data_IF_821766871770
#
_entry.id   IF_821766871770
#
_cell.length_a   1.000
_cell.length_b   1.000
_cell.length_c   1.000
_cell.angle_alpha   90.00
_cell.angle_beta   90.00
_cell.angle_gamma   90.00
#
_symmetry.space_group_name_H-M   'P 1'
#
loop_
_entity.id
_entity.type
_entity.pdbx_description
1 polymer ?
#
# COMPACT_ATOMS: atom_id res chain seq x y z
N UNK A 1 -23.99 -18.30 3.34
CA UNK A 1 -22.54 -17.66 4.73
C UNK A 1 -21.85 -16.45 4.28
N UNK A 2 -21.89 -15.79 5.18
CA UNK A 2 -21.77 -13.91 5.17
C UNK A 2 -20.12 -14.06 4.37
N UNK A 3 -20.36 -13.11 3.69
CA UNK A 3 -19.19 -12.67 2.65
C UNK A 3 -18.42 -12.44 3.58
N UNK A 4 -16.98 -13.00 3.36
CA UNK A 4 -15.60 -12.28 3.96
C UNK A 4 -15.28 -11.07 3.32
N UNK A 5 -15.67 -9.75 3.88
CA UNK A 5 -14.63 -8.58 3.52
C UNK A 5 -13.63 -7.73 4.09
N UNK A 6 -12.68 -7.49 3.76
CA UNK A 6 -11.57 -6.22 4.01
C UNK A 6 -11.47 -5.20 3.60
N UNK A 7 -11.53 -3.73 4.03
CA UNK A 7 -11.43 -2.56 3.45
C UNK A 7 -9.93 -2.52 3.35
N UNK A 8 -9.13 -1.77 2.27
CA UNK A 8 -7.95 -1.25 2.18
C UNK A 8 -7.92 0.00 1.87
N UNK A 9 -7.46 0.97 2.90
CA UNK A 9 -7.37 2.19 2.49
C UNK A 9 -6.00 2.41 1.65
N UNK A 10 -6.25 3.30 0.18
CA UNK A 10 -5.42 3.70 -0.81
C UNK A 10 -4.53 4.73 -0.38
N UNK A 11 -4.00 4.55 0.80
CA UNK A 11 -2.35 5.42 1.25
C UNK A 11 -1.52 4.85 2.10
N UNK A 12 -0.20 5.53 2.71
CA UNK A 12 0.58 5.12 3.09
C UNK A 12 0.97 3.39 2.27
N UNK A 13 1.05 2.16 3.38
CA UNK A 13 2.03 1.47 2.66
C UNK A 13 1.47 0.66 1.59
N UNK A 14 -0.19 0.95 0.65
CA UNK A 14 -1.27 0.43 0.22
C UNK A 14 0.03 0.69 -1.05
N UNK A 15 0.82 1.57 -1.44
CA UNK A 15 1.86 1.85 -2.60
C UNK A 15 2.54 0.17 -2.78
N UNK A 16 3.21 0.24 -1.75
CA UNK A 16 4.07 -0.61 -1.92
C UNK A 16 3.93 -2.12 -1.52
N UNK A 17 2.37 -2.15 -0.83
CA UNK A 17 2.26 -3.92 -0.40
C UNK A 17 0.92 -4.17 -0.76
N UNK A 18 0.32 -3.58 -1.51
CA UNK A 18 -1.26 -3.19 -2.10
C UNK A 18 -1.14 -5.26 -3.10
N UNK A 19 0.01 -5.44 -4.11
CA UNK A 19 -0.55 -6.80 -5.27
C UNK A 19 0.18 -7.80 -3.82
N UNK A 20 0.89 -7.57 -2.75
CA UNK A 20 0.96 -8.61 -1.56
C UNK A 20 -0.15 -8.90 -0.97
N UNK A 21 -1.08 -7.53 -0.80
CA UNK A 21 -2.53 -7.98 0.24
C UNK A 21 -3.79 -8.81 -0.72
N UNK A 22 -3.76 -8.13 -2.12
CA UNK A 22 -4.06 -8.91 -2.98
C UNK A 22 -3.86 -10.17 -3.40
N UNK A 23 -3.20 -10.71 -3.80
CA UNK A 23 -2.93 -12.36 -3.88
C UNK A 23 -3.44 -13.11 -2.00
N UNK A 24 -2.68 -12.25 -0.95
CA UNK A 24 -3.26 -13.08 0.38
C UNK A 24 -4.40 -13.29 0.47
N UNK A 25 -4.51 -12.25 0.51
CA UNK A 25 -6.51 -12.05 0.97
C UNK A 25 -7.27 -12.80 -0.12
N UNK A 26 -6.73 -12.77 -1.29
CA UNK A 26 -7.90 -13.61 -2.02
C UNK A 26 -7.75 -15.24 -2.09
N UNK A 27 -6.56 -15.75 -1.91
CA UNK A 27 -6.02 -16.85 -1.82
C UNK A 27 -6.80 -17.76 -0.27
N UNK A 28 -7.70 -16.16 0.76
CA UNK A 28 -8.03 -16.80 1.68
C UNK A 28 -9.44 -17.13 1.33
N UNK A 29 -9.91 -16.22 -0.08
CA UNK A 29 -11.57 -16.16 -0.02
C UNK A 29 -11.94 -15.32 0.34
N UNK A 30 -11.01 -13.97 1.26
CA UNK A 30 -11.52 -12.69 2.17
C UNK A 30 -11.27 -11.66 0.47
N UNK A 31 -12.49 -11.02 0.53
CA UNK A 31 -13.32 -10.21 -0.52
C UNK A 31 -12.34 -8.25 -0.69
N UNK A 32 -11.41 -7.70 -1.17
CA UNK A 32 -10.88 -6.59 -1.11
C UNK A 32 -12.06 -5.98 -1.41
N UNK A 33 -11.94 -4.69 0.00
CA UNK A 33 -12.51 -3.23 -0.66
C UNK A 33 -12.10 -2.24 -1.06
N UNK A 34 -11.44 -1.38 -2.05
CA UNK A 34 -10.27 -0.36 -1.82
C UNK A 34 -11.48 1.07 -2.00
N UNK A 35 -10.78 1.63 -0.96
CA UNK A 35 -11.02 2.95 -1.01
C UNK A 35 -10.93 3.40 -2.64
N UNK A 36 -11.60 4.92 -2.92
CA UNK A 36 -11.57 5.52 -4.42
C UNK A 36 -10.58 6.16 -4.68
N UNK A 37 -10.12 6.14 -5.81
CA UNK A 37 -8.92 7.28 -5.71
C UNK A 37 -9.28 8.48 -4.98
N UNK A 38 -7.54 9.00 -4.78
CA UNK A 38 -7.59 10.34 -3.87
C UNK A 38 -8.17 11.35 -4.48
N UNK A 39 -9.05 12.00 -3.92
CA UNK A 39 -9.68 13.35 -4.67
C UNK A 39 -10.07 14.69 -3.40
N UNK A 40 -10.29 15.76 -4.01
CA UNK A 40 -10.11 16.72 -3.19
C UNK A 40 -11.02 16.49 -1.74
N UNK A 41 -12.28 15.96 -1.96
CA UNK A 41 -12.90 15.85 -0.73
C UNK A 41 -12.53 14.70 0.21
N UNK A 42 -11.69 13.73 -0.79
CA UNK A 42 -10.84 12.47 0.50
C UNK A 42 -9.87 13.53 1.56
N UNK A 43 -9.26 14.54 0.49
CA UNK A 43 -8.08 15.35 1.44
C UNK A 43 -8.64 16.28 2.03
N UNK A 44 -9.95 16.86 2.09
CA UNK A 44 -10.71 17.53 2.81
C UNK A 44 -11.32 16.79 4.03
N UNK A 45 -11.90 15.57 3.54
CA UNK A 45 -12.57 15.06 5.18
C UNK A 45 -11.70 14.52 5.69
N UNK A 46 -10.13 14.01 5.44
CA UNK A 46 -8.94 13.70 6.06
C UNK A 46 -8.26 14.71 7.12
N UNK A 47 -8.72 15.95 6.26
CA UNK A 47 -7.93 17.26 7.06
C UNK A 47 -8.66 17.73 8.18
N UNK A 48 -10.10 17.76 8.10
CA UNK A 48 -11.17 18.16 9.15
C UNK A 48 -10.98 17.58 10.68
N UNK A 49 -10.68 16.16 10.55
CA UNK A 49 -10.45 15.14 11.31
C UNK A 49 -8.98 15.30 12.34
N UNK A 50 -8.34 15.78 11.63
CA UNK A 50 -6.82 16.15 12.27
C UNK A 50 -6.14 17.56 12.78
N UNK A 51 -5.06 17.45 13.52
CA UNK A 51 -4.58 19.36 13.42
C UNK A 51 -3.62 19.45 12.24
N UNK A 52 -3.83 21.09 12.30
CA UNK A 52 -3.26 21.38 11.50
C UNK A 52 -1.88 20.89 10.60
N UNK A 53 -0.78 20.79 11.67
CA UNK A 53 0.59 20.33 11.39
C UNK A 53 0.70 18.86 10.92
N UNK A 54 -0.62 18.19 11.19
CA UNK A 54 -0.54 16.77 10.38
C UNK A 54 0.06 16.92 9.00
N UNK A 55 1.02 15.73 9.03
CA UNK A 55 1.72 15.75 7.28
C UNK A 55 0.08 15.10 6.31
N UNK A 56 0.87 15.53 5.23
CA UNK A 56 -0.71 15.27 3.90
C UNK A 56 -0.87 14.29 3.72
N UNK A 57 0.21 12.78 4.22
CA UNK A 57 -0.33 11.57 3.90
C UNK A 57 -1.02 10.84 4.95
N UNK A 58 -1.10 11.29 6.08
CA UNK A 58 -1.84 11.07 6.96
C UNK A 58 -3.48 11.42 6.79
N UNK A 59 -3.38 12.83 6.53
CA UNK A 59 -4.56 13.11 6.37
C UNK A 59 -5.48 12.91 5.23
N UNK A 60 -4.57 12.45 4.19
CA UNK A 60 -5.67 11.12 2.87
C UNK A 60 -5.37 9.90 3.19
N UNK A 61 -4.77 9.44 4.37
CA UNK A 61 -4.79 8.24 4.53
C UNK A 61 -6.53 8.14 5.28
N UNK A 62 -6.90 8.88 6.82
CA UNK A 62 -7.93 9.41 7.44
C UNK A 62 -9.22 9.48 6.47
N UNK A 63 -8.78 9.86 5.74
CA UNK A 63 -9.94 10.47 4.39
C UNK A 63 -10.07 9.20 3.51
N UNK A 64 -8.77 7.75 3.48
CA UNK A 64 -9.26 6.44 2.82
C UNK A 64 -10.67 6.02 3.44
N UNK A 65 -10.31 6.11 5.24
CA UNK A 65 -10.74 5.37 6.13
C UNK A 65 -12.09 6.05 6.14
N UNK A 66 -12.76 7.01 6.52
CA UNK A 66 -13.89 7.69 6.00
C UNK A 66 -14.95 6.90 4.87
N UNK A 67 -14.26 7.16 3.70
CA UNK A 67 -14.27 6.65 2.44
C UNK A 67 -14.91 5.02 2.80
N UNK A 68 -13.99 4.47 3.22
CA UNK A 68 -14.25 3.13 3.03
C UNK A 68 -15.39 2.57 4.05
N UNK A 69 -15.45 3.26 5.22
CA UNK A 69 -17.03 3.28 6.12
C UNK A 69 -18.35 3.87 5.76
N UNK A 70 -18.24 5.24 4.64
CA UNK A 70 -19.02 5.34 4.06
C UNK A 70 -19.81 4.28 2.78
N UNK A 71 -18.99 3.53 2.21
CA UNK A 71 -19.21 2.41 1.70
C UNK A 71 -19.91 1.29 2.28
N UNK A 72 -19.73 1.33 3.32
CA UNK A 72 -20.37 0.42 4.30
C UNK A 72 -19.36 -0.61 4.23
N UNK A 73 -17.92 -0.34 4.30
CA UNK A 73 -17.08 -1.54 4.94
C UNK A 73 -16.98 -1.85 6.18
N UNK A 74 -17.49 -2.26 6.84
CA UNK A 74 -17.02 -2.91 8.45
C UNK A 74 -15.53 -3.10 8.97
N UNK A 75 -15.25 -3.88 8.03
CA UNK A 75 -13.71 -4.37 8.37
C UNK A 75 -12.57 -3.68 8.00
N UNK A 76 -11.88 -2.62 8.36
CA UNK A 76 -11.03 -2.09 7.69
C UNK A 76 -9.49 -2.26 7.91
N UNK A 77 -8.52 -2.78 7.17
CA UNK A 77 -7.01 -2.85 7.62
C UNK A 77 -6.31 -1.33 8.10
N UNK A 78 -5.43 -1.76 9.44
CA UNK A 78 -4.64 -0.16 9.81
C UNK A 78 -3.28 -0.82 10.54
N UNK A 79 -2.64 -1.20 9.45
CA UNK A 79 -1.11 -1.43 9.66
C UNK A 79 -0.91 -0.90 10.64
N UNK A 80 -0.06 -1.58 11.65
CA UNK A 80 1.23 -0.65 12.56
C UNK A 80 2.42 -1.05 12.30
N UNK A 81 3.09 -0.82 11.14
CA UNK A 81 4.51 -0.60 10.97
C UNK A 81 5.66 -0.42 11.64
N UNK A 82 5.76 -0.80 12.73
CA UNK A 82 6.91 -0.59 13.45
C UNK A 82 8.09 0.02 12.88
N UNK A 83 8.95 -1.41 12.39
CA UNK A 83 10.54 -1.55 11.85
C UNK A 83 10.04 -2.10 10.54
N UNK A 84 10.94 -1.68 9.71
CA UNK A 84 11.14 -2.16 8.73
C UNK A 84 12.66 -3.22 8.51
N UNK A 85 13.73 -3.07 9.59
CA UNK A 85 14.48 -3.72 9.56
C UNK A 85 14.83 -3.85 11.26
N UNK A 86 16.14 -4.43 12.04
CA UNK A 86 16.12 -4.36 13.23
C UNK A 86 16.67 -3.25 13.45
N UNK A 87 16.36 -2.41 14.36
CA UNK A 87 16.47 -1.00 14.82
C UNK A 87 16.23 0.01 13.83
N UNK A 88 15.93 -0.38 12.46
CA UNK A 88 15.29 0.58 11.33
C UNK A 88 13.84 1.27 11.23
N UNK A 89 13.55 1.63 12.25
CA UNK A 89 12.09 2.28 12.86
C UNK A 89 11.16 3.30 11.67
N UNK A 90 10.32 3.69 11.29
CA UNK A 90 9.53 4.12 10.84
C UNK A 90 9.12 5.42 11.18
N UNK A 91 8.55 6.62 10.80
CA UNK A 91 8.12 7.74 11.58
C UNK A 91 7.35 7.40 12.67
N UNK A 92 7.26 8.32 13.70
CA UNK A 92 6.17 8.23 14.63
C UNK A 92 4.72 7.92 14.27
N UNK A 93 4.36 9.11 13.17
CA UNK A 93 3.53 9.06 12.78
C UNK A 93 2.84 7.53 11.96
N UNK A 94 3.52 7.04 11.07
CA UNK A 94 3.38 6.01 10.51
C UNK A 94 3.44 5.02 11.45
N UNK A 95 3.75 4.93 13.02
CA UNK A 95 4.06 3.45 13.60
C UNK A 95 2.63 3.91 14.85
N UNK A 96 2.06 4.81 15.65
CA UNK A 96 1.12 5.24 15.90
C UNK A 96 -0.30 5.84 15.08
N UNK A 97 -0.11 4.94 13.70
CA UNK A 97 -1.26 5.26 12.83
C UNK A 97 -2.37 4.61 13.50
N UNK A 98 -2.30 3.25 13.57
CA UNK A 98 -4.08 3.15 14.58
C UNK A 98 -4.27 3.95 15.37
N UNK A 99 -3.96 4.33 16.27
CA UNK A 99 -3.90 5.00 17.71
C UNK A 99 -4.53 5.93 17.06
N UNK A 100 -3.87 6.90 16.20
CA UNK A 100 -4.11 7.72 15.56
C UNK A 100 -6.00 7.95 15.11
N UNK A 101 -6.20 6.81 13.70
CA UNK A 101 -7.15 6.66 13.52
C UNK A 101 -8.30 6.48 15.01
N UNK A 102 -8.04 5.60 15.68
CA UNK A 102 -8.53 5.35 16.54
C UNK A 102 -9.52 6.31 17.62
N UNK A 103 -8.17 7.61 17.64
CA UNK A 103 -8.41 8.53 18.41
C UNK A 103 -9.46 9.89 17.70
N UNK A 104 -9.02 9.97 16.19
CA UNK A 104 -10.15 10.87 15.50
C UNK A 104 -11.22 10.25 14.71
N UNK A 105 -10.87 9.10 13.82
CA UNK A 105 -12.15 8.61 13.45
C UNK A 105 -13.60 7.93 14.50
N UNK A 106 -14.71 8.60 14.41
CA UNK A 106 -15.65 8.72 15.48
C UNK A 106 -17.13 7.61 14.82
N UNK A 107 -16.68 7.52 13.37
CA UNK A 107 -17.95 6.37 12.70
C UNK A 107 -17.42 5.14 13.34
N UNK A 108 -18.38 4.27 13.17
CA UNK A 108 -18.17 3.12 13.83
C UNK A 108 -17.93 2.04 12.95
N UNK A 109 -16.47 1.05 12.89
CA UNK A 109 -16.40 0.54 12.31
C UNK A 109 -14.83 -0.53 13.22
N UNK A 110 -14.86 -1.76 12.17
CA UNK A 110 -14.04 -2.75 13.07
C UNK A 110 -12.55 -2.82 12.83
N UNK A 111 -11.73 -1.87 13.65
CA UNK A 111 -10.44 -1.70 13.18
C UNK A 111 -9.35 -2.91 13.05
N UNK A 112 -8.81 -3.80 11.55
CA UNK A 112 -7.66 -4.59 12.04
C UNK A 112 -6.52 -3.76 12.18
N UNK A 113 -6.31 -4.10 13.28
CA UNK A 113 -4.81 -3.47 13.50
C UNK A 113 -3.81 -4.89 13.34
N UNK A 114 -3.23 -5.11 12.62
CA UNK A 114 -1.59 -5.67 12.25
C UNK A 114 -0.54 -5.29 12.88
N UNK A 115 0.34 -5.83 13.38
CA UNK A 115 1.39 -5.42 13.84
C UNK A 115 3.18 -5.97 13.10
N UNK A 116 3.56 -5.11 12.52
CA UNK A 116 4.70 -5.63 12.09
C UNK A 116 6.12 -4.71 12.75
N UNK A 117 6.44 -5.78 13.12
CA UNK A 117 7.76 -4.69 13.78
C UNK A 117 9.36 -6.00 13.90
N UNK A 118 9.85 -5.89 12.73
CA UNK A 118 11.15 -6.51 12.65
C UNK A 118 12.39 -6.13 13.82
N UNK A 119 12.29 -5.54 15.05
CA UNK A 119 13.10 -5.31 15.72
C UNK A 119 12.52 -6.20 17.45
N UNK A 120 11.33 -6.81 17.19
CA UNK A 120 10.96 -7.45 18.40
C UNK A 120 10.56 -9.00 17.51
N UNK A 121 11.04 -9.13 18.56
CA UNK A 121 10.49 -11.33 18.20
C UNK A 121 9.23 -11.16 18.67
N UNK A 122 8.73 -12.06 17.82
CA UNK A 122 7.23 -12.64 17.43
C UNK A 122 6.39 -11.39 16.93
N UNK A 123 6.93 -10.62 16.20
CA UNK A 123 6.22 -9.72 15.63
C UNK A 123 7.08 -9.50 13.97
N UNK A 124 7.23 -10.44 13.35
CA UNK A 124 7.10 -10.42 12.06
C UNK A 124 6.28 -10.55 10.97
N UNK A 125 6.38 -10.95 9.72
CA UNK A 125 5.39 -10.72 8.67
C UNK A 125 4.08 -12.02 9.24
N UNK A 126 4.67 -13.44 9.72
CA UNK A 126 3.36 -14.48 9.99
C UNK A 126 2.39 -13.59 11.12
N UNK A 127 2.95 -13.45 11.77
CA UNK A 127 2.43 -12.72 13.35
C UNK A 127 1.61 -11.39 12.59
N UNK A 128 2.33 -10.77 12.19
CA UNK A 128 0.88 -9.52 11.26
C UNK A 128 -0.75 -10.39 10.41
N UNK A 129 0.06 -11.41 9.18
CA UNK A 129 -0.85 -11.91 8.62
C UNK A 129 -1.80 -12.54 9.45
N UNK A 130 -1.73 -13.31 10.65
CA UNK A 130 -2.51 -13.87 11.66
C UNK A 130 -3.36 -13.04 12.18
N UNK A 131 -2.61 -11.75 12.80
CA UNK A 131 -3.25 -10.63 13.03
C UNK A 131 -4.64 -9.94 12.35
N UNK A 132 -4.13 -10.05 11.07
CA UNK A 132 -5.14 -9.77 9.85
C UNK A 132 -5.69 -10.46 9.51
N UNK A 133 -5.74 -11.61 9.69
CA UNK A 133 -6.98 -12.49 9.30
C UNK A 133 -7.90 -13.20 9.97
N UNK A 134 -7.74 -12.83 12.03
CA UNK A 134 -8.32 -13.24 12.61
C UNK A 134 -9.52 -12.67 13.21
N UNK A 135 -10.08 -11.49 12.66
CA UNK A 135 -11.26 -10.98 12.49
C UNK A 135 -12.40 -11.94 11.60
N UNK A 136 -11.54 -13.01 10.89
CA UNK A 136 -12.21 -13.96 10.05
C UNK A 136 -12.48 -15.03 10.32
N UNK A 137 -12.27 -15.55 11.79
CA UNK A 137 -11.70 -16.50 12.34
C UNK A 137 -10.70 -17.88 11.43
N UNK A 138 -9.64 -17.07 10.75
CA UNK A 138 -8.72 -17.58 10.32
C UNK A 138 -7.55 -17.68 10.92
N UNK A 139 -7.20 -19.08 12.18
CA UNK A 139 -6.37 -19.28 13.21
C UNK A 139 -4.86 -20.31 12.26
N UNK A 140 -5.43 -20.87 11.39
CA UNK A 140 -4.43 -22.19 11.03
C UNK A 140 -2.76 -21.85 10.38
N UNK A 141 -2.23 -21.13 10.85
CA UNK A 141 -0.62 -20.72 10.58
C UNK A 141 -0.19 -21.39 8.99
N UNK A 142 -0.56 -23.03 8.96
CA UNK A 142 -0.42 -23.76 7.72
C UNK A 142 -1.44 -22.98 6.75
N UNK A 143 -2.64 -22.27 6.59
CA UNK A 143 -3.33 -21.87 6.05
C UNK A 143 -2.46 -20.07 5.35
N UNK A 144 -2.40 -19.70 6.64
CA UNK A 144 -1.37 -18.41 6.12
C UNK A 144 -0.51 -18.21 5.45
N UNK A 145 0.42 -19.45 5.69
CA UNK A 145 1.50 -19.57 4.97
C UNK A 145 1.62 -19.83 3.86
N UNK A 146 0.44 -20.61 3.53
CA UNK A 146 0.13 -21.33 2.15
C UNK A 146 -0.54 -19.56 1.35
N UNK A 147 -0.83 -19.18 1.70
CA UNK A 147 -1.55 -17.82 1.46
C UNK A 147 -0.79 -16.67 0.63
N UNK A 148 0.52 -16.77 1.95
CA UNK A 148 1.51 -15.52 2.32
C UNK A 148 2.17 -16.26 0.70
N UNK A 149 2.32 -17.19 0.51
CA UNK A 149 2.93 -17.34 -1.07
C UNK A 149 2.19 -16.93 -2.16
N UNK A 150 0.93 -17.05 -2.36
CA UNK A 150 0.24 -16.36 -3.41
C UNK A 150 0.17 -14.60 -3.22
N UNK A 151 0.55 -14.33 -2.03
CA UNK A 151 1.08 -12.78 -2.05
C UNK A 151 2.15 -12.24 -2.76
N UNK A 152 3.24 -13.21 -2.28
CA UNK A 152 4.88 -13.00 -2.77
C UNK A 152 4.30 -12.91 -4.36
N UNK A 153 3.98 -14.15 -4.83
CA UNK A 153 4.14 -14.29 -6.28
C UNK A 153 2.75 -12.85 -6.78
N UNK A 154 2.20 -12.75 -6.69
CA UNK A 154 1.30 -11.34 -6.84
C UNK A 154 2.33 -10.10 -6.69
N UNK A 155 3.11 -9.81 -6.02
CA UNK A 155 3.82 -8.83 -5.70
C UNK A 155 5.20 -9.18 -6.41
N UNK A 156 5.69 -10.44 -6.61
CA UNK A 156 7.44 -10.59 -7.58
C UNK A 156 6.63 -10.22 -8.98
N UNK A 157 5.30 -10.69 -9.84
CA UNK A 157 4.92 -10.56 -10.87
C UNK A 157 5.01 -9.08 -10.84
N UNK A 158 4.95 -8.41 -9.94
CA UNK A 158 4.49 -6.62 -10.13
C UNK A 158 6.13 -6.00 -10.03
N UNK A 159 6.70 -6.63 -9.10
CA UNK A 159 7.91 -5.76 -8.93
C UNK A 159 8.51 -6.31 -10.48
N UNK A 160 8.29 -7.47 -11.02
CA UNK A 160 9.36 -7.81 -12.08
C UNK A 160 8.87 -6.62 -13.46
N UNK A 161 7.53 -6.78 -13.23
CA UNK A 161 7.26 -5.71 -13.99
C UNK A 161 7.88 -4.50 -14.23
N UNK A 162 7.52 -3.73 -13.10
CA UNK A 162 7.96 -2.38 -12.66
C UNK A 162 9.42 -1.99 -13.22
N UNK A 163 10.47 -3.44 -12.85
CA UNK A 163 11.69 -3.16 -12.80
C UNK A 163 12.15 -3.25 -14.76
N UNK A 164 11.32 -3.83 -15.17
CA UNK A 164 11.05 -3.66 -16.86
C UNK A 164 11.04 -2.27 -17.33
N UNK A 165 10.76 -1.35 -16.46
CA UNK A 165 10.16 0.16 -16.91
C UNK A 165 8.77 0.22 -17.22
N UNK A 166 7.68 -0.76 -16.68
CA UNK A 166 6.36 -0.69 -16.78
C UNK A 166 5.67 0.48 -15.88
N UNK A 167 4.73 1.29 -16.42
CA UNK A 167 4.35 2.17 -15.50
C UNK A 167 3.44 1.43 -14.14
N UNK A 168 3.78 1.91 -12.67
CA UNK A 168 3.14 1.30 -11.78
C UNK A 168 1.49 0.94 -11.79
N UNK A 169 0.68 1.91 -12.85
CA UNK A 169 -0.57 1.51 -12.32
C UNK A 169 -0.68 0.22 -13.20
N UNK A 170 -0.05 0.25 -14.53
CA UNK A 170 -0.10 -0.68 -15.97
C UNK A 170 0.34 -2.39 -14.97
N UNK A 171 1.57 -2.17 -14.35
CA UNK A 171 2.32 -3.59 -13.92
C UNK A 171 1.39 -3.81 -12.87
N UNK A 172 0.95 -2.89 -11.93
CA UNK A 172 -0.56 -3.64 -11.21
C UNK A 172 -1.59 -4.14 -11.41
N UNK A 173 -2.29 -4.01 -12.39
CA UNK A 173 -3.35 -4.36 -13.38
C UNK A 173 -2.73 -5.56 -13.65
N UNK A 174 -2.37 -5.65 -14.40
CA UNK A 174 -0.93 -6.91 -14.73
C UNK A 174 -0.97 -8.21 -14.03
N UNK A 175 -0.43 -7.89 -12.89
CA UNK A 175 -0.13 -8.69 -11.53
C UNK A 175 -1.57 -8.65 -11.13
N UNK A 176 -2.33 -7.87 -10.54
CA UNK A 176 -3.45 -8.37 -10.27
C UNK A 176 -4.69 -9.50 -11.04
N UNK A 177 -4.15 -9.22 -12.47
CA UNK A 177 -4.82 -10.56 -13.61
C UNK A 177 -4.00 -11.96 -13.69
N UNK A 178 -2.81 -12.05 -12.42
CA UNK A 178 -1.74 -12.85 -12.92
C UNK A 178 -0.84 -12.79 -13.84
N UNK A 179 -0.88 -11.93 -14.52
CA UNK A 179 0.12 -11.91 -15.88
C UNK A 179 0.96 -11.37 -15.48
N UNK A 180 2.28 -11.41 -16.31
CA UNK A 180 3.56 -10.81 -16.47
C UNK A 180 3.47 -10.37 -17.67
N UNK A 181 4.13 -9.29 -17.84
CA UNK A 181 4.65 -8.84 -18.96
C UNK A 181 5.66 -7.82 -19.01
N UNK A 182 6.56 -8.16 -20.08
CA UNK A 182 8.04 -7.41 -20.19
C UNK A 182 7.98 -6.61 -21.09
N UNK A 183 8.43 -5.41 -20.01
CA UNK A 183 8.15 -3.89 -21.31
C UNK A 183 9.21 -3.72 -21.94
N UNK A 184 9.65 -3.85 -23.47
CA UNK A 184 10.50 -3.73 -23.80
C UNK A 184 10.23 -2.62 -24.69
N UNK A 185 10.38 -0.98 -24.12
CA UNK A 185 10.20 -0.02 -24.83
C UNK A 185 11.67 0.72 -25.09
N UNK A 186 11.95 0.60 -26.34
CA UNK A 186 12.60 1.09 -27.08
C UNK A 186 13.09 2.78 -27.21
N UNK A 187 11.93 3.25 -26.65
CA UNK A 187 11.65 4.76 -26.57
C UNK A 187 12.98 5.46 -25.90
N UNK A 188 13.65 6.11 -26.86
CA UNK A 188 14.84 7.30 -26.34
C UNK A 188 14.39 8.36 -25.97
N UNK A 189 14.89 9.11 -24.85
CA UNK A 189 14.47 10.48 -24.54
C UNK A 189 15.60 11.08 -24.42
N UNK A 190 15.17 12.44 -24.20
CA UNK A 190 16.27 13.67 -24.53
C UNK A 190 16.81 13.86 -22.80
N UNK A 191 15.88 13.42 -22.04
CA UNK A 191 16.28 13.87 -20.49
C UNK A 191 15.61 12.62 -19.77
N UNK A 192 16.32 12.04 -18.80
CA UNK A 192 16.25 10.83 -17.70
C UNK A 192 15.82 11.93 -16.63
N UNK A 193 14.96 12.02 -15.57
CA UNK A 193 15.02 12.11 -14.09
C UNK A 193 14.66 10.90 -13.24
N UNK A 194 15.34 10.84 -11.72
CA UNK A 194 14.75 10.01 -10.72
C UNK A 194 13.76 10.60 -9.68
N UNK A 195 12.69 10.09 -9.76
CA UNK A 195 11.82 10.65 -8.82
C UNK A 195 12.02 9.60 -7.70
N UNK A 196 12.47 10.35 -6.56
CA UNK A 196 13.15 9.73 -5.28
C UNK A 196 11.92 10.37 -3.98
N UNK A 197 11.33 9.23 -3.08
CA UNK A 197 10.14 9.57 -2.52
C UNK A 197 9.56 8.29 -1.86
N UNK A 198 8.77 8.28 -0.94
CA UNK A 198 7.72 7.51 -0.50
C UNK A 198 6.71 6.65 -1.58
N UNK A 199 6.27 5.99 -1.77
CA UNK A 199 5.18 5.41 -2.87
C UNK A 199 3.50 6.37 -2.58
N UNK A 200 3.39 6.37 -1.69
CA UNK A 200 2.36 7.36 -1.22
C UNK A 200 1.91 8.99 -2.10
N UNK A 201 3.55 9.29 -2.13
CA UNK A 201 3.52 10.56 -2.48
C UNK A 201 4.08 10.52 -4.02
N UNK A 202 4.85 9.35 -4.45
CA UNK A 202 4.90 9.69 -5.74
C UNK A 202 3.96 8.87 -6.82
N UNK A 203 3.11 8.00 -6.23
CA UNK A 203 1.86 6.59 -6.97
C UNK A 203 0.36 7.74 -6.77
N UNK A 204 0.25 8.69 -5.76
CA UNK A 204 -0.86 9.03 -5.83
C UNK A 204 -0.98 10.36 -6.53
N UNK A 205 -1.89 9.90 -7.70
CA UNK A 205 -2.29 11.12 -8.41
C UNK A 205 -2.53 12.84 -8.46
N UNK A 206 -3.36 12.22 -7.42
CA UNK A 206 -3.63 13.65 -6.62
C UNK A 206 -2.71 14.38 -5.50
N UNK A 207 -1.67 13.24 -5.08
CA UNK A 207 -0.93 14.22 -3.92
C UNK A 207 0.67 14.29 -5.12
N UNK A 208 1.15 14.14 -5.66
CA UNK A 208 1.92 13.77 -6.75
C UNK A 208 1.18 14.58 -7.86
N UNK A 209 -0.06 15.66 -7.54
CA UNK A 209 0.10 16.71 -8.73
C UNK A 209 0.09 16.05 -10.33
N UNK A 210 -0.58 14.79 -10.27
CA UNK A 210 0.04 14.06 -11.99
C UNK A 210 1.75 14.54 -12.15
N UNK A 211 2.49 14.55 -11.55
CA UNK A 211 3.72 14.83 -12.03
C UNK A 211 3.86 13.83 -13.20
N UNK A 212 3.26 12.25 -13.18
CA UNK A 212 4.07 11.57 -14.44
C UNK A 212 3.83 12.00 -16.01
N UNK A 213 2.53 12.39 -15.63
CA UNK A 213 2.07 12.47 -16.81
C UNK A 213 2.48 14.02 -17.41
N UNK A 214 2.60 15.12 -16.62
CA UNK A 214 3.10 16.18 -16.88
C UNK A 214 4.56 15.93 -17.34
N UNK A 215 5.57 15.34 -16.85
CA UNK A 215 6.97 14.91 -17.44
C UNK A 215 7.11 14.09 -18.71
N UNK A 216 6.35 13.35 -18.53
CA UNK A 216 5.74 12.53 -20.26
C UNK A 216 5.05 13.42 -21.62
N UNK A 217 4.78 14.41 -20.83
CA UNK A 217 4.01 15.65 -21.95
C UNK A 217 5.63 16.29 -22.23
N UNK A 218 6.45 16.34 -21.82
CA UNK A 218 7.48 17.10 -21.75
C UNK A 218 8.63 16.43 -22.64
N UNK A 219 8.49 14.67 -22.88
CA UNK A 219 9.20 13.92 -23.41
C UNK A 219 10.70 13.24 -22.22
N UNK A 220 10.25 13.71 -21.38
CA UNK A 220 11.27 13.06 -20.18
C UNK A 220 10.43 11.51 -19.78
N UNK A 221 11.97 11.16 -19.73
CA UNK A 221 11.73 9.43 -19.42
C UNK A 221 11.97 9.62 -17.61
N UNK A 222 11.16 9.25 -16.66
CA UNK A 222 10.73 8.89 -15.44
C UNK A 222 11.62 7.35 -14.92
N UNK A 223 12.03 7.53 -14.09
CA UNK A 223 12.14 6.28 -13.37
C UNK A 223 12.30 6.72 -11.72
N UNK A 224 11.76 5.68 -11.26
CA UNK A 224 11.54 5.78 -9.25
C UNK A 224 12.55 3.83 -8.93
N UNK A 225 12.64 4.23 -7.95
CA UNK A 225 12.90 3.22 -6.64
C UNK A 225 12.85 2.16 -7.46
N UNK A 226 11.42 1.78 -7.44
CA UNK A 226 10.90 0.20 -8.18
C UNK A 226 11.65 -0.12 -9.29
N UNK A 227 12.34 0.50 -10.28
CA UNK A 227 13.03 0.39 -11.58
C UNK A 227 14.80 0.01 -10.65
N UNK A 228 15.18 0.39 -10.23
CA UNK A 228 16.17 -0.04 -9.85
C UNK A 228 16.48 -1.43 -9.31
N UNK A 229 18.17 -1.97 -9.38
CA UNK A 229 18.11 -3.02 -9.20
C UNK A 229 18.53 -3.12 -7.42
N UNK A 230 18.98 -4.01 -6.37
CA UNK A 230 19.08 -4.13 -5.76
C UNK A 230 20.79 -3.75 -5.20
N UNK A 231 21.45 -4.31 -5.99
CA UNK A 231 22.92 -3.89 -6.34
C UNK A 231 23.22 -1.93 -6.36
N UNK A 232 22.29 -1.03 -7.38
CA UNK A 232 22.47 -0.41 -7.55
C UNK A 232 21.85 0.44 -6.63
N UNK A 233 21.10 -0.38 -5.55
CA UNK A 233 20.43 0.58 -4.16
C UNK A 233 21.67 0.37 -2.97
N UNK A 234 22.47 -0.74 -3.22
CA UNK A 234 23.42 -0.90 -2.38
C UNK A 234 25.15 -0.15 -2.47
N UNK A 235 24.99 0.46 -4.07
CA UNK A 235 26.91 1.30 -4.07
C UNK A 235 26.10 2.61 -3.64
N UNK A 236 25.04 3.26 -3.13
CA UNK A 236 24.91 4.39 -2.88
C UNK A 236 24.43 4.62 -1.52
#
# INVERSE_FOLDING_TARGET
EKEMVIGIPRGMSFYNNYPFYYGFFNDLGIKIILSDVTTKQTMSDGAALVVTETCLPIKVYIGHILNLIHKGVDKILVPSLQSIDNKIYNCSKIRGLPDLVRNVVKEPFTMIEATLDKSEKNQGLYEFLAEAVKPFGITDMKLIKKASKAGWRCYNNFYVMTKSGMPYSKALSYALQGKVVISNTSKEYPISIALVGHGYNIYDERVCMKIFDKLEKMDVKVCTSLQLSSEQLDEG
#
